data_IF_757509944311
#
_entry.id   IF_757509944311
#
_cell.length_a   1.000
_cell.length_b   1.000
_cell.length_c   1.000
_cell.angle_alpha   90.00
_cell.angle_beta   90.00
_cell.angle_gamma   90.00
#
_symmetry.space_group_name_H-M   'P 1'
#
loop_
_entity.id
_entity.type
_entity.pdbx_description
1 polymer ?
#
# COMPACT_ATOMS: atom_id res chain seq x y z
N UNK A 1 -67.99 -22.39 -41.79
CA UNK A 1 -66.70 -23.36 -41.57
C UNK A 1 -65.88 -23.17 -41.89
N UNK A 2 -65.11 -22.50 -40.96
CA UNK A 2 -63.61 -21.96 -41.06
C UNK A 2 -62.61 -22.68 -39.97
N UNK A 3 -62.28 -23.52 -41.08
CA UNK A 3 -60.81 -24.35 -40.31
C UNK A 3 -59.60 -23.52 -39.56
N UNK A 4 -59.37 -23.90 -37.76
CA UNK A 4 -58.33 -23.30 -36.46
C UNK A 4 -57.32 -24.35 -37.33
N UNK A 5 -56.44 -23.30 -37.34
CA UNK A 5 -54.88 -24.05 -37.57
C UNK A 5 -54.28 -24.32 -36.02
N UNK A 6 -53.81 -25.18 -35.75
CA UNK A 6 -53.28 -25.37 -34.25
C UNK A 6 -51.59 -25.16 -34.26
N UNK A 7 -51.42 -24.15 -33.41
CA UNK A 7 -49.90 -23.67 -33.34
C UNK A 7 -48.90 -24.37 -32.34
N UNK A 8 -47.95 -25.45 -33.19
CA UNK A 8 -46.98 -26.31 -32.09
C UNK A 8 -46.16 -25.38 -31.35
N UNK A 9 -46.36 -25.36 -30.35
CA UNK A 9 -44.51 -25.01 -29.41
C UNK A 9 -43.94 -25.72 -29.26
N UNK A 10 -42.80 -25.01 -29.84
CA UNK A 10 -41.31 -25.78 -29.64
C UNK A 10 -40.68 -25.08 -28.81
N UNK A 11 -39.97 -26.21 -27.73
CA UNK A 11 -39.32 -25.54 -26.45
C UNK A 11 -37.36 -26.00 -27.09
N UNK A 12 -37.07 -24.29 -26.88
CA UNK A 12 -35.94 -24.44 -27.21
C UNK A 12 -34.81 -24.92 -25.85
N UNK A 13 -33.85 -25.58 -26.43
CA UNK A 13 -32.93 -26.18 -24.88
C UNK A 13 -32.13 -25.02 -24.42
N UNK A 14 -32.09 -24.19 -23.82
CA UNK A 14 -31.16 -23.11 -22.82
C UNK A 14 -30.00 -23.58 -22.86
N UNK A 15 -28.62 -24.01 -23.80
CA UNK A 15 -27.43 -24.49 -22.80
C UNK A 15 -26.81 -23.32 -21.69
N UNK A 16 -26.86 -23.86 -20.51
CA UNK A 16 -26.24 -22.66 -19.51
C UNK A 16 -24.71 -22.57 -19.88
N UNK A 17 -24.79 -21.86 -20.07
CA UNK A 17 -23.09 -20.81 -20.34
C UNK A 17 -22.51 -20.94 -18.88
N UNK A 18 -21.55 -21.53 -18.52
CA UNK A 18 -20.59 -21.46 -17.35
C UNK A 18 -19.42 -20.69 -17.10
N UNK A 19 -20.22 -19.74 -17.17
CA UNK A 19 -19.16 -18.32 -16.81
C UNK A 19 -18.42 -18.10 -15.70
N UNK A 20 -17.30 -19.20 -15.90
CA UNK A 20 -16.36 -19.10 -14.87
C UNK A 20 -15.62 -17.68 -14.89
N UNK A 21 -15.95 -17.33 -14.21
CA UNK A 21 -15.10 -16.14 -13.51
C UNK A 21 -13.73 -15.67 -13.21
N UNK A 22 -13.19 -15.94 -14.05
CA UNK A 22 -11.30 -15.94 -13.54
C UNK A 22 -10.93 -14.98 -13.16
N UNK A 23 -10.77 -15.12 -12.01
CA UNK A 23 -10.02 -14.18 -10.67
C UNK A 23 -8.55 -13.99 -11.33
N UNK A 24 -8.57 -12.42 -12.01
CA UNK A 24 -6.87 -11.86 -11.83
C UNK A 24 -6.49 -11.92 -10.19
N UNK A 25 -5.45 -12.78 -9.73
CA UNK A 25 -4.73 -12.57 -8.98
C UNK A 25 -4.50 -11.03 -8.73
N UNK A 26 -5.01 -10.14 -8.06
CA UNK A 26 -4.11 -8.99 -7.90
C UNK A 26 -2.98 -9.26 -6.96
N UNK A 27 -2.16 -8.15 -7.60
CA UNK A 27 -0.72 -8.16 -6.65
C UNK A 27 -1.53 -8.06 -5.04
N UNK A 28 0.01 -8.61 -4.63
CA UNK A 28 -0.13 -8.92 -3.17
C UNK A 28 0.04 -7.64 -2.01
N UNK A 29 -0.73 -7.43 -1.01
CA UNK A 29 -0.79 -6.40 -0.08
C UNK A 29 0.69 -6.05 0.87
N UNK A 30 1.13 -4.72 0.39
CA UNK A 30 2.24 -4.88 0.97
C UNK A 30 2.52 -3.23 2.08
N UNK A 31 3.04 -3.30 2.67
CA UNK A 31 3.83 -2.00 3.43
C UNK A 31 5.03 -1.58 2.86
N UNK A 32 4.93 -0.13 2.25
CA UNK A 32 5.98 0.46 2.50
C UNK A 32 6.70 1.18 3.46
N UNK A 33 8.03 0.95 4.68
CA UNK A 33 8.56 1.68 5.87
C UNK A 33 9.82 2.44 5.00
N UNK A 34 9.80 3.63 5.02
CA UNK A 34 10.89 4.57 4.22
C UNK A 34 11.62 5.05 6.06
N UNK A 35 13.03 4.87 5.82
CA UNK A 35 13.52 5.12 7.22
C UNK A 35 14.55 5.92 6.62
N UNK A 36 15.24 7.13 7.54
CA UNK A 36 16.34 8.00 6.52
C UNK A 36 17.50 7.06 6.80
N UNK A 37 18.43 7.47 6.10
CA UNK A 37 19.54 6.72 6.03
C UNK A 37 21.13 7.80 7.02
N UNK A 38 20.58 8.60 6.87
CA UNK A 38 21.41 9.56 7.85
C UNK A 38 21.48 9.33 9.16
N UNK A 39 20.57 9.44 9.59
CA UNK A 39 20.32 8.62 10.78
C UNK A 39 21.30 7.21 11.47
N UNK A 40 21.35 6.36 10.78
CA UNK A 40 22.31 5.20 10.91
C UNK A 40 23.53 5.82 10.47
N UNK A 41 23.94 6.61 9.26
CA UNK A 41 25.48 6.55 8.82
C UNK A 41 25.97 7.61 9.37
N UNK A 42 25.01 9.32 9.52
CA UNK A 42 25.84 9.97 9.85
C UNK A 42 25.76 10.79 11.87
N UNK A 43 24.41 10.20 12.24
CA UNK A 43 23.99 10.44 13.98
C UNK A 43 23.79 9.13 13.94
N UNK A 44 24.41 7.79 14.14
CA UNK A 44 25.32 6.61 14.49
C UNK A 44 23.92 5.99 15.35
N UNK A 45 23.06 6.62 14.63
CA UNK A 45 21.86 5.81 15.57
C UNK A 45 21.96 4.23 15.40
N UNK A 46 21.93 3.60 16.48
CA UNK A 46 21.88 1.58 16.75
C UNK A 46 20.18 1.48 15.86
N UNK A 47 20.53 0.11 15.57
CA UNK A 47 19.41 -0.54 14.94
C UNK A 47 18.21 -0.04 16.11
N UNK A 48 18.37 -0.58 17.40
CA UNK A 48 17.14 -0.22 18.35
C UNK A 48 16.00 1.12 18.00
N UNK A 49 16.46 2.14 18.15
CA UNK A 49 16.23 3.29 17.80
C UNK A 49 15.65 3.26 16.64
N UNK A 50 16.06 2.71 15.68
CA UNK A 50 15.10 2.75 14.24
C UNK A 50 14.35 2.17 13.64
N UNK A 51 14.26 0.88 14.51
CA UNK A 51 12.75 -0.27 14.75
C UNK A 51 12.23 0.36 15.52
N UNK A 52 12.32 1.16 16.73
CA UNK A 52 11.13 2.12 17.03
C UNK A 52 10.59 2.84 16.62
N UNK A 53 11.42 3.41 15.65
CA UNK A 53 11.01 4.57 14.31
C UNK A 53 9.92 4.02 14.04
N UNK A 54 10.32 2.85 12.79
CA UNK A 54 9.60 2.27 11.83
C UNK A 54 8.10 1.48 12.54
N UNK A 55 8.73 1.22 13.85
CA UNK A 55 6.85 0.41 14.57
C UNK A 55 6.38 2.00 14.48
N UNK A 56 6.66 2.97 15.19
CA UNK A 56 5.31 4.02 15.43
C UNK A 56 4.87 4.59 14.09
N UNK A 57 5.16 4.72 13.18
CA UNK A 57 5.18 4.74 11.80
C UNK A 57 3.89 4.06 11.91
N UNK A 58 4.45 2.67 11.18
CA UNK A 58 3.72 1.55 10.82
C UNK A 58 2.47 1.37 11.83
N UNK A 59 2.36 1.41 13.27
CA UNK A 59 1.15 1.74 13.72
C UNK A 59 0.19 3.00 13.91
N UNK A 60 0.97 4.01 13.48
CA UNK A 60 0.43 4.91 13.19
C UNK A 60 -1.12 5.26 11.84
N UNK A 61 0.01 4.59 10.70
CA UNK A 61 -0.97 4.54 9.57
C UNK A 61 -1.75 3.50 9.55
N UNK A 62 -1.19 2.27 10.17
CA UNK A 62 -2.49 1.46 10.69
C UNK A 62 -3.93 1.91 11.41
N UNK A 63 -3.52 2.70 12.38
CA UNK A 63 -4.69 3.20 13.11
C UNK A 63 -5.46 4.29 12.10
N UNK A 64 -4.85 5.44 11.43
CA UNK A 64 -5.56 6.15 10.81
C UNK A 64 -6.37 5.75 9.39
N UNK A 65 -5.52 4.26 9.01
CA UNK A 65 -6.31 3.92 7.65
C UNK A 65 -6.80 2.58 8.61
N UNK A 66 -7.93 2.29 9.04
CA UNK A 66 -7.96 1.60 9.81
C UNK A 66 -9.43 0.59 9.44
N UNK A 67 -10.45 1.47 8.78
CA UNK A 67 -11.38 1.47 7.84
C UNK A 67 -11.18 1.74 6.05
N UNK A 68 -9.91 1.29 5.70
CA UNK A 68 -9.84 0.81 4.40
C UNK A 68 -9.80 0.09 3.93
N UNK A 69 -10.28 -0.74 3.00
CA UNK A 69 -10.38 -2.14 2.31
C UNK A 69 -8.93 -2.93 2.58
N UNK A 70 -7.98 -1.82 2.34
CA UNK A 70 -6.58 -2.56 2.30
C UNK A 70 -6.18 -2.60 3.05
N UNK A 71 -6.40 -1.76 4.46
CA UNK A 71 -5.76 -2.08 5.62
C UNK A 71 -6.84 -3.07 6.75
N UNK A 72 -7.92 -3.35 5.81
CA UNK A 72 -8.61 -4.34 6.65
C UNK A 72 -8.22 -5.76 6.03
N UNK A 73 -7.86 -6.02 4.97
CA UNK A 73 -7.51 -6.90 4.22
C UNK A 73 -6.06 -7.33 4.45
N UNK A 74 -5.06 -6.47 4.76
CA UNK A 74 -4.06 -6.59 5.02
C UNK A 74 -3.99 -7.39 6.45
N UNK A 75 -4.64 -6.90 8.03
CA UNK A 75 -4.89 -7.02 8.90
C UNK A 75 -5.69 -8.68 9.18
N UNK A 76 -6.57 -9.35 7.85
CA UNK A 76 -6.92 -10.43 8.21
C UNK A 76 -6.34 -11.46 7.73
N UNK A 77 -4.80 -11.36 7.21
CA UNK A 77 -4.21 -12.08 6.90
C UNK A 77 -2.80 -12.05 7.85
N UNK A 78 -3.29 -12.00 9.19
CA UNK A 78 -1.70 -11.62 9.93
C UNK A 78 -0.27 -12.59 9.75
N UNK A 79 -0.23 -14.01 9.31
CA UNK A 79 0.59 -14.86 9.01
C UNK A 79 0.88 -14.53 7.60
N UNK A 80 0.47 -13.68 6.77
CA UNK A 80 1.47 -13.42 4.77
C UNK A 80 1.48 -11.93 5.41
N UNK A 81 1.20 -10.93 6.49
CA UNK A 81 1.68 -9.69 6.19
C UNK A 81 2.83 -9.67 5.30
N UNK A 82 3.29 -8.68 4.27
CA UNK A 82 4.46 -7.96 3.76
C UNK A 82 4.71 -6.60 4.22
N UNK A 83 6.20 -6.52 4.75
CA UNK A 83 6.61 -4.76 5.04
C UNK A 83 7.94 -4.98 4.32
N UNK A 84 8.28 -3.64 3.61
CA UNK A 84 9.43 -3.59 2.44
C UNK A 84 10.12 -2.54 3.45
N UNK A 85 11.36 -2.67 4.05
CA UNK A 85 12.32 -1.59 4.72
C UNK A 85 12.85 -0.87 3.41
N UNK A 86 12.77 0.39 3.11
CA UNK A 86 13.36 1.53 2.10
C UNK A 86 14.31 2.42 3.06
N UNK A 87 14.94 2.96 2.16
CA UNK A 87 15.59 3.87 2.82
C UNK A 87 15.89 4.99 1.78
N UNK A 88 15.93 6.07 2.32
CA UNK A 88 16.38 7.95 1.94
C UNK A 88 17.27 8.60 2.23
N UNK A 89 17.48 9.39 1.69
CA UNK A 89 19.23 10.13 2.17
C UNK A 89 19.06 10.89 3.41
N UNK A 90 17.97 11.49 3.75
CA UNK A 90 18.16 12.40 4.96
C UNK A 90 16.63 13.38 5.24
N UNK A 91 16.33 14.16 5.85
CA UNK A 91 15.28 14.40 6.31
C UNK A 91 14.40 15.36 5.10
N UNK A 92 15.22 15.74 4.23
CA UNK A 92 14.91 16.51 3.07
C UNK A 92 14.11 16.12 2.15
N UNK A 93 15.11 14.54 1.94
CA UNK A 93 14.19 13.77 0.91
C UNK A 93 13.08 12.88 1.27
N UNK A 94 12.88 13.00 2.74
CA UNK A 94 12.10 12.48 3.50
C UNK A 94 10.54 13.39 3.63
N UNK A 95 10.81 14.45 3.82
CA UNK A 95 9.89 15.41 2.99
C UNK A 95 9.16 15.62 2.16
N UNK A 96 10.11 15.61 1.02
CA UNK A 96 9.76 15.50 0.06
C UNK A 96 9.05 14.45 -0.80
N UNK A 97 9.12 13.43 -0.26
CA UNK A 97 8.62 11.92 -0.28
C UNK A 97 6.96 12.47 0.27
N UNK A 98 6.63 12.54 1.40
CA UNK A 98 5.32 13.03 2.19
C UNK A 98 5.16 14.05 1.23
N UNK A 99 5.10 15.21 1.08
CA UNK A 99 4.64 15.97 -0.38
C UNK A 99 4.16 15.40 -1.30
N UNK A 100 5.32 14.65 -1.93
CA UNK A 100 4.73 13.37 -3.24
C UNK A 100 3.65 12.76 -3.20
N UNK A 101 3.22 11.95 -2.07
CA UNK A 101 2.65 11.41 -1.84
C UNK A 101 1.26 11.76 -1.35
N UNK A 102 1.34 13.21 -0.45
CA UNK A 102 0.26 14.00 -0.10
C UNK A 102 -0.28 14.83 -1.41
N UNK A 103 0.35 14.81 -2.50
CA UNK A 103 -0.51 15.66 -3.99
C UNK A 103 -0.68 14.49 -5.22
N UNK A 104 -0.94 13.44 -4.51
CA UNK A 104 -0.90 12.62 -5.73
C UNK A 104 -2.65 12.66 -6.41
N UNK A 105 -2.77 12.81 -7.49
CA UNK A 105 -4.11 12.70 -7.93
C UNK A 105 -4.67 11.28 -8.77
N UNK A 106 -5.79 11.09 -8.62
CA UNK A 106 -7.09 12.07 -7.72
C UNK A 106 -7.07 11.97 -6.25
N UNK A 107 -6.51 11.17 -5.41
CA UNK A 107 -6.32 11.16 -4.14
C UNK A 107 -5.03 10.97 -3.43
N UNK A 108 -4.99 11.52 -2.52
CA UNK A 108 -3.35 11.53 -1.82
C UNK A 108 -3.38 10.14 -1.14
N UNK A 109 -1.62 9.51 -1.47
CA UNK A 109 -1.20 8.24 -1.21
C UNK A 109 -1.80 8.40 0.61
N UNK A 110 -2.32 7.20 0.83
CA UNK A 110 -2.77 7.84 2.87
C UNK A 110 -0.57 6.51 2.91
N UNK A 111 -0.30 7.93 4.19
CA UNK A 111 1.13 7.59 4.68
C UNK A 111 1.26 8.20 5.75
N UNK A 112 1.62 8.23 6.64
CA UNK A 112 1.97 8.45 7.68
C UNK A 112 3.39 9.29 8.01
N UNK A 113 3.86 10.56 8.38
CA UNK A 113 5.46 10.64 8.57
C UNK A 113 5.19 10.77 10.70
N UNK A 114 6.34 10.03 10.50
CA UNK A 114 6.78 9.98 12.16
C UNK A 114 7.44 10.97 12.25
N UNK A 115 7.73 11.97 13.31
CA UNK A 115 8.48 12.72 13.72
C UNK A 115 8.90 12.87 15.79
N UNK A 116 9.70 12.48 15.58
CA UNK A 116 10.00 12.25 17.27
C UNK A 116 10.17 13.72 18.22
N UNK A 117 10.24 12.88 19.12
CA UNK A 117 9.87 14.15 20.04
C UNK A 117 11.17 14.05 21.37
N UNK A 118 11.59 15.19 22.12
CA UNK A 118 11.21 16.05 21.79
C UNK A 118 11.92 16.97 20.20
N UNK A 119 12.72 16.75 20.38
CA UNK A 119 13.57 17.64 18.55
C UNK A 119 12.95 17.80 17.69
N UNK A 120 11.38 17.12 17.20
CA UNK A 120 10.42 17.18 16.56
C UNK A 120 11.32 17.08 15.22
N UNK A 121 11.98 15.78 15.05
CA UNK A 121 12.74 15.62 13.82
C UNK A 121 11.86 14.35 13.11
N UNK A 122 11.37 14.69 11.71
CA UNK A 122 10.95 13.39 10.77
C UNK A 122 11.95 12.24 10.79
N UNK A 123 11.65 11.26 11.24
CA UNK A 123 12.60 10.17 10.98
C UNK A 123 12.00 8.96 9.98
N UNK A 124 10.96 8.71 10.15
CA UNK A 124 9.91 7.44 9.14
C UNK A 124 9.08 7.72 8.50
N UNK A 125 8.94 6.90 7.75
CA UNK A 125 7.22 7.17 6.76
C UNK A 125 6.65 5.79 6.72
N UNK A 126 5.53 5.38 6.85
CA UNK A 126 5.20 4.52 6.29
C UNK A 126 3.67 4.91 5.49
N UNK A 127 3.91 4.27 4.22
CA UNK A 127 2.74 3.93 3.43
C UNK A 127 1.73 3.00 4.17
N UNK A 128 0.51 3.26 3.67
CA UNK A 128 -0.34 2.44 4.65
C UNK A 128 -0.68 1.15 3.09
N UNK A 129 -1.38 -0.29 3.53
CA UNK A 129 -1.12 -1.35 3.29
C UNK A 129 -1.62 -0.92 1.11
N UNK A 130 -1.20 -1.30 0.77
CA UNK A 130 -1.16 -0.99 -0.89
C UNK A 130 -1.02 -2.24 -1.66
N UNK A 131 -1.07 -2.46 -3.02
CA UNK A 131 -0.99 -3.27 -3.96
C UNK A 131 0.16 -2.32 -4.94
N UNK A 132 0.93 -1.65 -4.62
CA UNK A 132 2.07 -1.13 -4.99
C UNK A 132 1.63 -0.13 -6.66
N UNK A 133 0.85 0.53 -6.56
CA UNK A 133 0.64 1.05 -7.73
C UNK A 133 1.66 2.04 -8.50
N UNK A 134 1.28 2.27 -9.46
CA UNK A 134 1.99 2.92 -10.43
C UNK A 134 2.44 4.42 -9.50
N UNK A 135 1.71 5.04 -9.27
CA UNK A 135 1.57 6.57 -8.19
C UNK A 135 3.10 6.58 -7.20
N UNK A 136 2.74 5.12 -6.20
CA UNK A 136 3.69 5.09 -4.96
C UNK A 136 4.70 5.16 -5.65
N UNK A 137 5.19 3.67 -6.33
CA UNK A 137 6.52 3.63 -7.03
C UNK A 137 7.62 5.03 -7.85
N UNK A 138 6.32 6.10 -8.60
CA UNK A 138 6.82 6.90 -9.31
C UNK A 138 7.46 8.04 -7.84
N UNK A 139 6.80 8.37 -6.58
CA UNK A 139 6.93 9.22 -5.74
C UNK A 139 8.18 8.52 -5.13
N UNK A 140 8.28 7.66 -5.04
CA UNK A 140 9.25 6.77 -4.13
C UNK A 140 10.64 6.86 -5.32
N UNK A 141 10.69 6.95 -6.47
CA UNK A 141 12.07 7.14 -7.06
C UNK A 141 11.67 8.64 -7.20
N UNK A 142 11.08 9.46 -7.12
CA UNK A 142 11.92 10.88 -6.87
C UNK A 142 12.00 11.06 -6.35
N UNK A 143 11.93 10.16 -4.86
CA UNK A 143 12.25 10.84 -3.61
C UNK A 143 13.61 10.24 -3.23
N UNK A 144 14.29 9.70 -4.12
CA UNK A 144 15.16 8.29 -4.05
C UNK A 144 15.36 7.79 -2.63
N UNK A 145 14.12 7.09 -3.12
CA UNK A 145 13.68 5.70 -2.10
C UNK A 145 14.61 5.22 -3.11
N UNK A 146 15.51 3.80 -1.86
CA UNK A 146 15.62 3.02 -2.77
C UNK A 146 15.53 1.21 -1.48
N UNK A 147 15.93 -0.15 -1.37
CA UNK A 147 16.07 -1.04 -0.29
C UNK A 147 16.97 -1.01 0.21
N UNK A 148 16.68 -0.94 1.66
CA UNK A 148 17.81 -0.66 2.59
C UNK A 148 18.55 -2.12 3.21
N UNK A 149 19.82 -1.33 2.86
CA UNK A 149 20.14 -3.22 2.12
C UNK A 149 21.26 -2.89 3.79
N UNK A 150 21.69 -4.65 3.89
CA UNK A 150 22.54 -4.46 5.27
C UNK A 150 24.07 -4.19 5.34
N UNK A 151 24.22 -3.81 4.44
CA UNK A 151 25.76 -3.06 3.91
C UNK A 151 26.29 -2.11 5.52
#
# INVERSE_FOLDING_TARGET
MQTQATSTFELTTETSNDTSSQVSASEPLVMQIIVRRDLFDKEKWGHGPLMAQAAHAATAVLHETRDRVETIDYLADLKNMRKVVLQTPDASTLGKLSAALSSTDPSPIPHYLWTEQPENVPTCIAIAPNRKEKSIRRALDKSSCRLWRSD
#
